data_IF_792247713098
#
_entry.id   IF_792247713098
#
_cell.length_a   1.000
_cell.length_b   1.000
_cell.length_c   1.000
_cell.angle_alpha   90.00
_cell.angle_beta   90.00
_cell.angle_gamma   90.00
#
_symmetry.space_group_name_H-M   'P 1'
#
loop_
_entity.id
_entity.type
_entity.pdbx_description
1 polymer ?
#
# COMPACT_ATOMS: atom_id res chain seq x y z
N UNK A 1 -1.57 -8.07 -11.56
CA UNK A 1 -0.93 -7.16 -10.94
C UNK A 1 -0.91 -5.93 -11.39
N UNK A 2 -1.59 -5.01 -10.64
CA UNK A 2 -1.14 -3.06 -11.02
C UNK A 2 -0.30 -3.00 -10.25
N UNK A 3 1.04 -1.96 -10.62
CA UNK A 3 1.64 -1.48 -9.69
C UNK A 3 1.27 0.18 -9.83
N UNK A 4 0.97 0.96 -9.20
CA UNK A 4 1.47 1.95 -9.29
C UNK A 4 1.81 3.12 -8.24
N UNK A 5 2.69 4.07 -8.83
CA UNK A 5 3.60 5.09 -8.43
C UNK A 5 3.44 6.09 -7.44
N UNK A 6 3.36 6.56 -6.69
CA UNK A 6 3.78 8.45 -6.42
C UNK A 6 3.87 8.87 -5.06
N UNK A 7 4.23 9.89 -5.49
CA UNK A 7 4.85 10.90 -4.58
C UNK A 7 4.19 11.54 -3.61
N UNK A 8 4.62 11.34 -2.38
CA UNK A 8 4.09 11.79 -0.91
C UNK A 8 5.08 12.21 -0.16
N UNK A 9 5.28 13.54 0.42
CA UNK A 9 6.34 14.30 1.11
C UNK A 9 7.64 13.44 0.99
N UNK A 10 8.67 14.16 -0.31
CA UNK A 10 9.66 13.37 -0.60
C UNK A 10 9.19 11.51 -0.24
N UNK A 11 8.96 11.10 -0.26
CA UNK A 11 8.68 9.68 0.00
C UNK A 11 8.34 8.77 -1.29
N UNK A 12 8.64 7.92 -2.38
CA UNK A 12 8.03 7.56 -3.08
C UNK A 12 7.00 6.28 -2.54
N UNK A 13 5.66 6.09 -3.20
CA UNK A 13 5.30 5.53 -2.76
C UNK A 13 4.82 4.51 -3.75
N UNK A 14 5.49 3.18 -3.56
CA UNK A 14 4.63 1.84 -5.13
C UNK A 14 3.61 0.80 -3.92
N UNK A 15 2.83 1.51 -4.64
CA UNK A 15 1.60 0.46 -4.54
C UNK A 15 1.29 -0.92 -5.55
N UNK A 16 1.09 -2.18 -4.87
CA UNK A 16 1.06 -3.21 -5.59
C UNK A 16 -0.26 -3.99 -5.33
N UNK A 17 -1.32 -4.60 -6.22
CA UNK A 17 -2.39 -5.14 -5.99
C UNK A 17 -2.48 -6.26 -7.18
N UNK A 18 -2.98 -7.42 -6.36
CA UNK A 18 -2.77 -8.79 -6.51
C UNK A 18 -3.94 -9.15 -6.30
N UNK A 19 -4.99 -9.53 -7.28
CA UNK A 19 -6.00 -9.90 -7.30
C UNK A 19 -6.73 -10.06 -8.73
N UNK A 20 -8.13 -10.10 -8.65
CA UNK A 20 -8.97 -10.86 -7.72
C UNK A 20 -8.36 -12.81 -7.46
N UNK A 21 -8.55 -13.02 -6.23
CA UNK A 21 -8.37 -14.21 -5.99
C UNK A 21 -9.49 -15.15 -6.56
N UNK A 22 -9.58 -16.31 -6.36
CA UNK A 22 -11.08 -17.02 -6.40
C UNK A 22 -12.08 -17.09 -5.94
N UNK A 23 -11.89 -16.47 -4.78
CA UNK A 23 -13.41 -15.64 -3.60
C UNK A 23 -13.11 -14.41 -4.34
N UNK A 24 -12.74 -13.78 -5.37
CA UNK A 24 -13.11 -12.35 -5.72
C UNK A 24 -12.23 -11.45 -4.77
N UNK A 25 -12.03 -11.24 -3.76
CA UNK A 25 -10.54 -10.91 -2.89
C UNK A 25 -9.77 -9.99 -3.66
N UNK A 26 -9.05 -9.34 -3.21
CA UNK A 26 -8.29 -8.53 -3.87
C UNK A 26 -7.06 -8.41 -2.50
N UNK A 27 -5.95 -8.69 -2.66
CA UNK A 27 -4.59 -8.48 -2.01
C UNK A 27 -3.86 -6.91 -2.47
N UNK A 28 -2.85 -6.45 -1.66
CA UNK A 28 -1.57 -5.72 -2.15
C UNK A 28 -1.07 -5.33 -0.97
N UNK A 29 -0.03 -4.98 -1.85
CA UNK A 29 1.71 -4.52 -0.72
C UNK A 29 1.89 -3.32 -1.38
N UNK A 30 2.59 -2.00 -0.65
CA UNK A 30 3.07 -1.04 -0.46
C UNK A 30 4.68 -0.75 -0.11
N UNK A 31 5.37 -0.15 -0.66
CA UNK A 31 6.60 0.21 -0.38
C UNK A 31 6.99 1.33 -0.35
N UNK A 32 7.21 1.78 0.92
CA UNK A 32 8.03 3.58 0.95
C UNK A 32 9.17 3.97 0.84
N UNK A 33 9.53 4.61 -0.10
CA UNK A 33 11.04 4.52 -0.13
C UNK A 33 11.04 6.17 0.04
N UNK A 34 12.54 6.54 0.88
CA UNK A 34 12.75 8.29 0.62
C UNK A 34 13.36 8.09 -0.20
N UNK A 35 13.50 9.96 -0.72
CA UNK A 35 14.25 10.44 -2.20
C UNK A 35 15.10 10.35 -1.53
N UNK A 36 14.99 11.13 0.26
CA UNK A 36 16.59 11.82 0.77
C UNK A 36 16.89 10.84 1.93
N UNK A 37 17.78 9.72 1.10
CA UNK A 37 18.58 8.36 1.99
C UNK A 37 18.54 7.44 0.88
N UNK A 38 19.91 6.72 1.46
CA UNK A 38 19.87 5.20 0.80
C UNK A 38 19.43 4.42 0.81
N UNK A 39 18.78 3.66 -1.15
CA UNK A 39 17.66 2.69 -1.11
C UNK A 39 17.61 1.97 0.04
N UNK A 40 18.63 1.66 1.22
CA UNK A 40 18.27 0.55 1.92
C UNK A 40 17.27 1.10 3.08
N UNK A 41 16.90 2.27 3.28
CA UNK A 41 15.47 2.35 4.23
C UNK A 41 14.28 2.08 3.41
N UNK A 42 13.98 1.36 2.42
CA UNK A 42 12.92 1.15 1.66
C UNK A 42 12.14 0.31 2.72
N UNK A 43 11.15 0.05 3.08
CA UNK A 43 10.02 -0.19 3.60
C UNK A 43 8.71 -0.65 3.09
N UNK A 44 9.25 -2.07 2.74
CA UNK A 44 8.11 -2.47 2.26
C UNK A 44 7.00 -3.41 3.26
N UNK A 45 5.60 -2.76 3.09
CA UNK A 45 4.14 -3.44 3.81
C UNK A 45 3.34 -4.18 3.41
N UNK A 46 3.07 -5.22 4.10
CA UNK A 46 2.27 -6.48 3.32
C UNK A 46 1.05 -6.38 4.18
N UNK A 47 -0.15 -4.88 4.26
CA UNK A 47 -1.16 -5.02 5.46
C UNK A 47 -2.03 -6.18 5.40
N UNK A 48 -2.43 -6.96 6.72
CA UNK A 48 -3.43 -7.52 6.14
C UNK A 48 -4.91 -6.96 5.78
N UNK A 49 -5.22 -7.98 4.60
CA UNK A 49 -6.53 -8.01 4.25
C UNK A 49 -7.70 -8.51 4.67
N UNK A 50 -8.42 -8.68 5.82
CA UNK A 50 -8.43 -9.83 6.78
C UNK A 50 -9.96 -10.23 6.29
N UNK A 51 -10.49 -9.10 5.73
CA UNK A 51 -11.99 -10.09 4.69
C UNK A 51 -13.02 -9.27 3.55
N UNK A 52 -12.05 -8.04 2.85
CA UNK A 52 -12.83 -7.31 2.38
C UNK A 52 -12.89 -7.35 0.66
N UNK A 53 -13.97 -7.89 0.14
CA UNK A 53 -14.41 -7.75 -1.23
C UNK A 53 -13.91 -5.83 -2.13
N UNK A 54 -13.16 -5.69 -3.00
CA UNK A 54 -12.75 -4.36 -3.26
C UNK A 54 -12.66 -4.50 -4.76
N UNK A 55 -12.68 -3.21 -4.91
CA UNK A 55 -12.81 -3.45 -6.97
C UNK A 55 -11.17 -3.39 -7.02
N UNK A 56 -10.18 -3.45 -8.03
CA UNK A 56 -8.89 -2.95 -7.96
C UNK A 56 -8.55 -1.26 -7.34
N UNK A 57 -9.55 -0.38 -7.95
CA UNK A 57 -9.71 0.90 -7.81
C UNK A 57 -9.37 1.14 -6.37
N UNK A 58 -9.87 1.03 -6.14
CA UNK A 58 -10.73 0.42 -4.24
C UNK A 58 -9.60 0.05 -3.50
N UNK A 59 -8.94 -1.10 -3.79
CA UNK A 59 -7.85 -2.03 -3.05
C UNK A 59 -6.28 -0.76 -3.46
N UNK A 60 -6.15 0.05 -4.55
CA UNK A 60 -5.26 1.05 -5.04
C UNK A 60 -5.21 2.17 -3.97
N UNK A 61 -6.72 2.81 -4.08
CA UNK A 61 -7.08 3.88 -3.47
C UNK A 61 -6.38 3.91 -1.82
N UNK A 62 -6.82 2.80 -1.15
CA UNK A 62 -7.10 2.36 0.12
C UNK A 62 -5.38 2.26 0.69
N UNK A 63 -4.60 1.39 -0.36
CA UNK A 63 -3.45 1.25 -0.29
C UNK A 63 -2.20 2.04 0.02
N UNK A 64 -2.55 3.37 -0.80
CA UNK A 64 -1.99 4.67 -0.90
C UNK A 64 -2.49 5.64 0.08
N UNK A 65 -3.95 5.29 0.45
CA UNK A 65 -4.03 6.36 1.75
C UNK A 65 -3.25 5.57 3.09
N UNK A 66 -3.51 4.16 2.80
CA UNK A 66 -2.39 3.81 4.03
C UNK A 66 -0.94 3.98 4.18
N UNK A 67 -0.22 4.25 2.97
CA UNK A 67 0.98 4.46 3.00
C UNK A 67 0.99 5.58 3.64
N UNK A 68 0.27 7.11 2.92
CA UNK A 68 0.23 8.02 3.67
C UNK A 68 0.02 8.02 5.12
N UNK A 69 -0.64 7.60 5.42
CA UNK A 69 -1.04 7.28 6.58
C UNK A 69 0.32 6.53 7.59
N UNK A 70 1.06 5.81 6.89
CA UNK A 70 2.36 5.07 7.79
C UNK A 70 3.30 6.66 7.08
N UNK A 71 3.29 7.43 6.59
CA UNK A 71 4.32 8.33 6.41
C UNK A 71 4.07 9.82 7.41
N UNK A 72 2.71 9.80 7.18
CA UNK A 72 2.39 10.61 8.86
C UNK A 72 2.16 10.13 9.96
N UNK A 73 2.93 9.11 10.39
CA UNK A 73 2.88 8.22 11.85
C UNK A 73 1.62 8.25 12.18
N UNK A 74 0.20 7.85 11.48
CA UNK A 74 -1.20 7.49 11.87
C UNK A 74 -1.02 6.28 12.01
N UNK A 75 -0.51 5.50 11.51
CA UNK A 75 -0.88 3.73 11.71
C UNK A 75 0.63 2.97 10.94
N UNK A 76 0.82 1.82 11.33
CA UNK A 76 1.87 1.39 11.18
C UNK A 76 1.23 0.45 9.70
N UNK A 77 0.91 0.40 8.93
CA UNK A 77 0.92 -0.05 7.45
C UNK A 77 0.48 -1.38 7.87
N UNK A 78 0.18 -2.46 8.92
CA UNK A 78 0.24 -3.69 9.19
C UNK A 78 -1.79 -3.88 8.76
N UNK A 79 -2.17 -3.25 9.10
CA UNK A 79 -3.88 -3.37 8.09
C UNK A 79 -4.83 -1.56 7.84
N UNK A 80 -5.73 -2.98 6.86
CA UNK A 80 -6.23 -1.64 6.27
C UNK A 80 -7.61 -1.59 6.98
N UNK A 81 -8.39 -0.55 7.80
CA UNK A 81 -9.29 -0.71 8.26
C UNK A 81 -10.42 -0.97 7.36
N UNK A 82 -11.59 -1.66 7.44
CA UNK A 82 -12.76 -1.57 6.75
C UNK A 82 -13.68 -0.43 6.74
#
# INVERSE_FOLDING_TARGET
MTVQNSTYRDCNISVDVIGPDARGAYSGTFVITHEVGDADDDRQFTPAWRTAVFSEAEALTRLTRLAEDVIDGKRDGSEIST
#
